data_IF_060135111820
#
_entry.id   IF_060135111820
#
_cell.length_a   1.000
_cell.length_b   1.000
_cell.length_c   1.000
_cell.angle_alpha   90.00
_cell.angle_beta   90.00
_cell.angle_gamma   90.00
#
_symmetry.space_group_name_H-M   'P 1'
#
loop_
_entity.id
_entity.type
_entity.pdbx_description
1 polymer ?
#
# COMPACT_ATOMS: atom_id res chain seq x y z
N UNK A 1 51.64 8.97 62.48
CA UNK A 1 51.26 8.00 61.78
C UNK A 1 49.99 7.94 61.82
N UNK A 2 48.98 8.61 62.19
CA UNK A 2 47.37 9.09 62.30
C UNK A 2 47.34 9.57 60.69
N UNK A 3 47.76 10.57 60.32
CA UNK A 3 47.14 11.35 59.06
C UNK A 3 47.62 10.46 57.11
N UNK A 4 48.79 9.81 57.75
CA UNK A 4 49.17 8.80 56.72
C UNK A 4 47.51 7.46 56.58
N UNK A 5 47.18 7.18 57.69
CA UNK A 5 46.72 6.11 57.58
C UNK A 5 45.07 6.66 56.82
N UNK A 6 44.91 7.77 57.75
CA UNK A 6 43.75 8.79 56.65
C UNK A 6 43.92 8.84 55.64
N UNK A 7 44.89 9.30 54.97
CA UNK A 7 45.27 9.44 53.24
C UNK A 7 45.57 8.18 52.62
N UNK A 8 45.95 7.20 53.30
CA UNK A 8 45.50 5.84 52.41
C UNK A 8 44.05 5.09 52.10
N UNK A 9 43.25 5.33 53.44
CA UNK A 9 42.61 5.28 53.37
C UNK A 9 40.70 5.98 52.49
N UNK A 10 41.51 7.22 52.13
CA UNK A 10 41.01 8.41 51.36
C UNK A 10 41.29 7.68 50.15
N UNK A 11 42.78 7.36 49.43
CA UNK A 11 43.09 6.74 48.13
C UNK A 11 42.16 5.35 47.57
N UNK A 12 42.33 4.59 48.68
CA UNK A 12 41.26 3.30 48.50
C UNK A 12 39.95 3.83 48.02
N UNK A 13 39.69 4.67 49.04
CA UNK A 13 37.99 4.91 48.58
C UNK A 13 37.64 5.34 47.19
N UNK A 14 38.53 6.79 47.14
CA UNK A 14 38.44 7.23 45.55
C UNK A 14 39.02 6.25 44.46
N UNK A 15 39.47 5.13 44.47
CA UNK A 15 39.83 3.51 43.75
C UNK A 15 38.38 3.16 43.54
N UNK A 16 38.01 2.74 44.74
CA UNK A 16 36.66 1.99 44.69
C UNK A 16 35.75 2.46 43.74
N UNK A 17 35.67 4.03 44.23
CA UNK A 17 34.49 4.83 43.86
C UNK A 17 34.56 4.96 42.14
N UNK A 18 35.76 5.21 41.85
CA UNK A 18 36.05 5.57 40.49
C UNK A 18 35.86 3.48 39.82
N UNK A 19 36.18 2.77 40.15
CA UNK A 19 35.80 1.54 39.38
C UNK A 19 34.29 1.79 39.39
N UNK A 20 33.52 1.43 40.49
CA UNK A 20 31.90 1.47 40.54
C UNK A 20 31.27 2.26 39.24
N UNK A 21 31.94 3.74 39.40
CA UNK A 21 31.44 4.84 38.44
C UNK A 21 31.65 4.17 36.37
N UNK A 22 32.74 3.57 36.68
CA UNK A 22 33.17 3.16 34.81
C UNK A 22 32.30 1.92 34.99
N UNK A 23 32.07 0.77 35.83
CA UNK A 23 31.14 0.05 36.14
C UNK A 23 29.62 0.73 35.28
N UNK A 24 29.11 0.96 36.12
CA UNK A 24 27.87 2.08 36.01
C UNK A 24 27.37 2.28 34.75
N UNK A 25 28.47 3.32 33.99
CA UNK A 25 28.46 3.82 33.00
C UNK A 25 28.64 2.67 31.55
N UNK A 26 29.17 1.60 31.91
CA UNK A 26 29.07 0.70 31.09
C UNK A 26 28.21 -0.17 31.01
N UNK A 27 27.41 -0.42 31.96
CA UNK A 27 26.23 -0.93 32.31
C UNK A 27 25.08 -0.35 31.65
N UNK A 28 24.99 1.15 31.67
CA UNK A 28 24.20 2.12 31.26
C UNK A 28 24.15 2.32 29.86
N UNK A 29 24.91 2.12 29.23
CA UNK A 29 25.76 1.98 27.85
C UNK A 29 25.02 0.66 27.56
N UNK A 30 25.66 -0.08 27.69
CA UNK A 30 24.86 -1.74 27.17
C UNK A 30 23.43 -1.64 27.00
N UNK A 31 22.53 -0.77 28.36
CA UNK A 31 21.49 -1.35 28.62
C UNK A 31 20.84 -0.17 27.89
N UNK A 32 21.46 1.01 26.89
CA UNK A 32 20.69 1.68 26.29
C UNK A 32 20.56 1.21 24.87
N UNK A 33 22.26 1.04 24.46
CA UNK A 33 22.07 -0.12 23.14
C UNK A 33 21.12 -0.78 23.03
N UNK A 34 20.78 -2.16 23.61
CA UNK A 34 20.21 -3.05 23.59
C UNK A 34 18.69 -2.49 23.71
N UNK A 35 18.03 -1.33 24.11
CA UNK A 35 16.54 -0.82 23.80
C UNK A 35 16.30 -0.10 22.93
N UNK A 36 17.72 0.50 22.27
CA UNK A 36 17.37 0.65 21.15
C UNK A 36 17.19 0.25 19.95
N UNK A 37 17.95 -0.78 20.00
CA UNK A 37 17.90 -2.17 19.48
C UNK A 37 16.70 -2.60 19.13
N UNK A 38 15.83 -2.89 20.09
CA UNK A 38 14.58 -3.80 20.83
C UNK A 38 13.50 -2.63 20.11
N UNK A 39 13.69 -1.42 20.53
CA UNK A 39 12.70 -0.05 20.12
C UNK A 39 12.37 -0.29 18.35
N UNK A 40 13.87 -0.43 17.30
CA UNK A 40 13.97 -0.36 16.60
C UNK A 40 13.12 -1.59 15.52
N UNK A 41 13.60 -2.69 16.28
CA UNK A 41 12.90 -3.76 15.43
C UNK A 41 11.74 -3.63 15.75
N UNK A 42 10.99 -3.70 16.98
CA UNK A 42 9.73 -3.36 16.99
C UNK A 42 9.20 -2.07 16.22
N UNK A 43 9.79 -1.24 16.11
CA UNK A 43 8.95 -0.32 15.03
C UNK A 43 8.56 -0.87 13.99
N UNK A 44 10.13 -1.49 13.38
CA UNK A 44 9.92 -1.95 11.72
C UNK A 44 8.94 -2.97 11.68
N UNK A 45 8.61 -3.93 12.29
CA UNK A 45 7.33 -5.36 12.72
C UNK A 45 5.94 -4.10 12.53
N UNK A 46 6.39 -3.05 13.07
CA UNK A 46 4.68 -2.33 13.43
C UNK A 46 4.66 -1.64 11.81
N UNK A 47 5.74 -0.96 11.26
CA UNK A 47 5.60 -0.84 9.94
C UNK A 47 5.03 -1.22 8.78
N UNK A 48 5.52 -2.68 8.90
CA UNK A 48 5.21 -4.24 7.93
C UNK A 48 3.87 -4.26 8.40
N UNK A 49 3.53 -4.37 9.18
CA UNK A 49 2.36 -4.72 9.93
C UNK A 49 0.93 -3.88 9.22
N UNK A 50 1.22 -2.55 9.41
CA UNK A 50 0.55 -1.33 8.97
C UNK A 50 0.86 -1.17 7.76
N UNK A 51 1.46 -1.49 7.10
CA UNK A 51 1.43 -1.64 5.65
C UNK A 51 0.89 -2.50 4.77
N UNK A 52 0.77 -3.65 5.37
CA UNK A 52 -0.02 -5.26 5.08
C UNK A 52 -1.22 -4.52 5.29
N UNK A 53 -1.54 -4.25 5.85
CA UNK A 53 -3.24 -4.08 6.46
C UNK A 53 -3.55 -3.06 5.65
N UNK A 54 -2.95 -1.46 5.09
CA UNK A 54 -3.41 -0.84 4.28
C UNK A 54 -3.35 -1.37 3.23
N UNK A 55 -2.54 -2.04 2.41
CA UNK A 55 -2.31 -2.98 1.22
C UNK A 55 -3.99 -4.02 1.11
N UNK A 56 -3.88 -4.29 1.95
CA UNK A 56 -4.90 -5.23 2.36
C UNK A 56 -6.59 -4.54 2.23
N UNK A 57 -6.73 -3.91 2.36
CA UNK A 57 -8.23 -2.85 2.45
C UNK A 57 -7.68 -2.48 1.32
N UNK A 58 -6.90 -1.63 0.40
CA UNK A 58 -6.38 -1.20 -0.77
C UNK A 58 -6.87 -2.30 -1.43
N UNK A 59 -6.57 -3.50 -2.10
CA UNK A 59 -6.52 -4.93 -2.74
C UNK A 59 -7.61 -5.29 -2.76
N UNK A 60 -8.66 -5.28 -1.89
CA UNK A 60 -10.07 -5.86 -1.59
C UNK A 60 -10.97 -4.80 -2.28
N UNK A 61 -10.66 -3.61 -2.55
CA UNK A 61 -10.88 -2.52 -3.45
C UNK A 61 -10.54 -2.04 -4.38
N UNK A 62 -9.88 -3.36 -5.11
CA UNK A 62 -9.19 -3.39 -6.56
C UNK A 62 -9.66 -4.66 -7.82
N UNK A 63 -9.54 -3.84 -8.75
CA UNK A 63 -9.58 -4.83 -9.84
C UNK A 63 -8.54 -5.11 -10.86
N UNK A 64 -8.42 -5.95 -11.71
CA UNK A 64 -7.61 -5.98 -12.79
C UNK A 64 -6.04 -5.72 -12.40
N UNK A 65 -5.49 -6.53 -11.62
CA UNK A 65 -4.13 -7.16 -11.51
C UNK A 65 -3.15 -7.75 -12.26
N UNK A 66 -2.21 -6.74 -12.25
CA UNK A 66 -1.14 -7.66 -12.83
C UNK A 66 0.30 -6.83 -12.28
N UNK A 67 0.91 -7.94 -12.10
CA UNK A 67 2.37 -8.17 -11.86
C UNK A 67 3.14 -8.50 -12.05
N UNK A 68 4.14 -7.68 -12.10
CA UNK A 68 5.80 -7.99 -13.05
C UNK A 68 6.59 -7.49 -12.05
N UNK A 69 7.05 -8.74 -11.31
CA UNK A 69 8.04 -9.01 -9.94
C UNK A 69 8.32 -8.26 -9.46
N UNK A 70 8.98 -7.11 -9.89
CA UNK A 70 9.25 -5.76 -9.06
C UNK A 70 7.95 -4.76 -9.23
N UNK A 71 7.26 -4.88 -9.70
CA UNK A 71 5.59 -4.26 -10.48
C UNK A 71 4.65 -4.73 -9.51
N UNK A 72 3.66 -3.89 -9.16
CA UNK A 72 2.28 -4.50 -9.20
C UNK A 72 1.44 -3.16 -9.80
N UNK A 73 0.32 -3.51 -10.87
CA UNK A 73 -0.31 -2.65 -11.32
C UNK A 73 -1.61 -2.90 -10.69
N UNK A 74 -2.46 -2.25 -10.76
CA UNK A 74 -3.87 -2.45 -10.36
C UNK A 74 -4.70 -1.29 -10.76
N UNK A 75 -6.00 -1.71 -10.73
CA UNK A 75 -7.21 -0.76 -10.88
C UNK A 75 -8.25 -0.41 -9.26
N UNK A 76 -8.16 1.48 -9.12
CA UNK A 76 -9.19 1.34 -7.75
C UNK A 76 -10.31 1.22 -8.18
N UNK A 77 -11.16 0.41 -7.62
CA UNK A 77 -12.90 0.41 -7.14
C UNK A 77 -13.54 2.20 -6.84
N UNK A 78 -14.06 2.61 -7.49
CA UNK A 78 -14.76 3.71 -7.09
C UNK A 78 -15.42 3.85 -6.02
N UNK A 79 -15.35 3.55 -4.98
CA UNK A 79 -15.93 3.33 -3.53
C UNK A 79 -16.82 4.88 -3.04
N UNK A 80 -15.89 5.45 -2.70
CA UNK A 80 -16.23 6.74 -2.65
C UNK A 80 -17.62 7.91 -3.02
N UNK A 81 -16.99 7.26 -4.01
CA UNK A 81 -18.64 7.86 -4.99
C UNK A 81 -19.75 7.12 -4.76
N UNK A 82 -20.06 5.95 -3.99
CA UNK A 82 -21.24 5.79 -2.99
C UNK A 82 -21.78 7.08 -1.95
N UNK A 83 -20.81 7.93 -1.81
CA UNK A 83 -21.78 8.60 -0.90
C UNK A 83 -21.97 10.51 -1.95
N UNK A 84 -21.94 9.77 -3.05
CA UNK A 84 -22.18 11.24 -3.73
C UNK A 84 -23.52 10.86 -4.96
N UNK A 85 -23.68 9.55 -4.68
CA UNK A 85 -24.60 8.90 -5.65
C UNK A 85 -24.08 8.29 -7.31
N UNK A 86 -23.05 8.87 -7.02
CA UNK A 86 -22.00 8.12 -8.22
C UNK A 86 -21.51 6.95 -8.61
N UNK A 87 -22.25 6.05 -7.93
CA UNK A 87 -21.81 3.75 -7.90
C UNK A 87 -21.99 3.68 -9.09
N UNK A 88 -22.07 2.40 -9.36
CA UNK A 88 -22.47 1.34 -10.30
C UNK A 88 -23.59 1.46 -10.59
N UNK A 89 -24.13 1.50 -11.90
CA UNK A 89 -25.11 1.57 -12.73
C UNK A 89 -25.96 0.37 -13.14
N UNK A 90 -27.48 0.96 -12.96
CA UNK A 90 -28.20 -0.20 -14.00
C UNK A 90 -27.46 0.80 -15.57
N UNK A 91 -27.60 -0.63 -16.49
CA UNK A 91 -27.58 0.10 -17.71
C UNK A 91 -28.78 -0.63 -18.69
N UNK A 92 -29.46 0.36 -19.06
CA UNK A 92 -29.99 0.13 -19.77
C UNK A 92 -30.20 -0.88 -21.37
N UNK A 93 -30.55 -2.22 -21.34
CA UNK A 93 -29.50 -3.00 -22.91
C UNK A 93 -30.64 -2.58 -23.81
N UNK A 94 -31.95 -1.93 -23.93
CA UNK A 94 -32.64 -1.83 -24.78
C UNK A 94 -32.07 -0.14 -25.63
N UNK A 95 -31.75 0.74 -24.80
CA UNK A 95 -31.33 1.56 -25.32
C UNK A 95 -29.90 1.72 -25.49
N UNK A 96 -29.07 0.74 -24.93
CA UNK A 96 -27.60 0.47 -25.39
C UNK A 96 -26.99 -0.06 -26.53
N UNK A 97 -26.14 0.47 -26.84
CA UNK A 97 -25.47 -0.63 -27.92
C UNK A 97 -23.99 -1.18 -27.83
N UNK A 98 -23.43 -2.11 -28.61
CA UNK A 98 -22.12 -1.96 -28.43
C UNK A 98 -21.00 -1.44 -28.35
N UNK A 99 -21.43 0.15 -28.55
CA UNK A 99 -20.29 1.03 -28.70
C UNK A 99 -20.73 2.25 -27.52
N UNK A 100 -22.09 2.09 -26.76
CA UNK A 100 -22.11 2.96 -25.98
C UNK A 100 -23.20 2.65 -24.88
N UNK A 101 -23.16 3.05 -24.05
CA UNK A 101 -24.32 2.13 -22.88
C UNK A 101 -24.86 3.27 -22.54
N UNK A 102 -26.21 3.43 -22.00
CA UNK A 102 -27.06 4.52 -21.51
C UNK A 102 -27.19 4.07 -20.26
N UNK A 103 -26.93 5.16 -19.08
CA UNK A 103 -26.59 5.01 -17.96
C UNK A 103 -27.83 6.08 -17.47
N UNK A 104 -28.81 5.91 -16.79
CA UNK A 104 -29.73 6.72 -15.83
C UNK A 104 -29.24 7.75 -15.15
N UNK A 105 -27.69 7.25 -14.50
CA UNK A 105 -26.98 7.86 -13.56
C UNK A 105 -25.74 9.10 -15.03
N UNK A 106 -26.38 9.82 -15.51
CA UNK A 106 -25.21 10.38 -16.49
C UNK A 106 -24.61 11.67 -15.86
N UNK A 107 -24.65 12.18 -14.83
CA UNK A 107 -24.47 13.08 -13.35
C UNK A 107 -22.44 12.58 -13.71
N UNK A 108 -22.29 11.39 -14.41
CA UNK A 108 -20.98 10.62 -14.09
C UNK A 108 -19.92 11.59 -15.04
N UNK A 109 -20.59 12.42 -15.81
CA UNK A 109 -19.70 13.67 -16.43
C UNK A 109 -19.22 14.51 -15.66
N UNK A 110 -20.12 14.67 -14.34
CA UNK A 110 -19.02 15.43 -13.23
C UNK A 110 -17.73 15.00 -12.54
N UNK A 111 -17.71 13.70 -13.03
CA UNK A 111 -16.59 12.49 -12.18
C UNK A 111 -15.03 13.07 -13.23
N UNK A 112 -14.35 14.28 -13.30
CA UNK A 112 -12.97 13.98 -14.31
C UNK A 112 -12.43 13.22 -14.11
N UNK A 113 -12.72 11.89 -13.13
CA UNK A 113 -11.08 10.88 -13.37
C UNK A 113 -12.04 9.25 -13.44
N UNK A 114 -13.23 8.93 -14.26
CA UNK A 114 -13.34 7.88 -14.78
C UNK A 114 -13.06 7.40 -15.77
N UNK A 115 -11.86 6.23 -16.15
CA UNK A 115 -11.22 5.93 -16.80
C UNK A 115 -12.13 4.98 -17.58
N UNK A 116 -12.50 3.65 -16.61
CA UNK A 116 -13.04 2.75 -17.32
C UNK A 116 -14.84 2.03 -16.93
N UNK A 117 -15.14 1.26 -17.13
CA UNK A 117 -16.23 0.65 -16.72
C UNK A 117 -16.08 -1.07 -16.75
N UNK A 118 -15.90 -1.87 -15.81
CA UNK A 118 -16.16 -3.29 -15.67
C UNK A 118 -17.32 -3.71 -15.10
N UNK A 119 -17.79 -4.58 -15.81
CA UNK A 119 -19.13 -5.41 -15.53
C UNK A 119 -18.50 -6.96 -14.65
N UNK A 120 -17.87 -7.56 -15.07
CA UNK A 120 -16.79 -8.20 -14.54
C UNK A 120 -15.44 -8.78 -14.38
N UNK A 121 -14.69 -9.87 -14.25
CA UNK A 121 -13.44 -10.15 -14.57
C UNK A 121 -12.71 -10.23 -16.15
N UNK A 122 -14.22 -10.58 -16.82
CA UNK A 122 -13.44 -10.86 -17.78
C UNK A 122 -13.88 -9.56 -19.22
N UNK A 123 -14.89 -8.57 -19.08
CA UNK A 123 -15.80 -8.07 -19.33
C UNK A 123 -15.42 -6.25 -18.56
N UNK A 124 -14.25 -5.31 -18.92
CA UNK A 124 -14.16 -4.18 -18.86
C UNK A 124 -13.70 -3.56 -19.76
N UNK A 125 -13.95 -2.59 -20.24
CA UNK A 125 -13.99 -1.12 -21.25
C UNK A 125 -13.60 0.36 -20.66
N UNK A 126 -12.32 0.65 -21.45
CA UNK A 126 -12.17 1.79 -21.60
C UNK A 126 -13.07 2.88 -22.50
N UNK A 127 -13.35 3.98 -21.49
CA UNK A 127 -14.37 5.50 -21.71
C UNK A 127 -13.37 6.42 -22.55
N UNK A 128 -14.52 6.60 -23.22
CA UNK A 128 -13.73 7.92 -23.50
C UNK A 128 -14.19 9.06 -22.86
N UNK A 129 -13.19 10.32 -22.94
CA UNK A 129 -13.79 11.47 -21.59
C UNK A 129 -15.56 11.60 -22.31
N UNK A 130 -15.89 11.85 -21.03
CA UNK A 130 -17.22 11.94 -21.36
C UNK A 130 -17.97 13.53 -22.01
N UNK A 131 -18.75 13.20 -23.15
CA UNK A 131 -19.75 13.89 -23.39
C UNK A 131 -20.88 14.34 -22.68
N UNK A 132 -21.50 16.00 -22.88
CA UNK A 132 -22.58 15.85 -21.78
C UNK A 132 -23.56 15.12 -22.73
N UNK A 133 -23.98 14.20 -22.90
CA UNK A 133 -24.86 12.97 -23.17
C UNK A 133 -25.22 11.99 -22.36
N UNK A 134 -26.12 11.61 -22.05
CA UNK A 134 -26.62 10.47 -21.10
C UNK A 134 -25.65 9.26 -21.26
N UNK A 135 -24.85 8.79 -22.24
CA UNK A 135 -23.89 7.86 -22.50
C UNK A 135 -22.80 7.67 -22.25
N UNK A 136 -22.66 6.12 -22.20
CA UNK A 136 -20.91 6.36 -21.63
C UNK A 136 -20.53 5.39 -23.03
N UNK A 137 -19.53 6.46 -23.73
CA UNK A 137 -19.04 6.40 -24.62
C UNK A 137 -17.47 5.06 -24.60
N UNK A 138 -17.28 4.01 -25.62
CA UNK A 138 -16.41 3.50 -25.34
C UNK A 138 -15.35 4.16 -26.17
N UNK A 139 -14.20 3.93 -25.93
CA UNK A 139 -12.94 4.23 -26.78
C UNK A 139 -12.86 3.67 -28.42
N UNK A 140 -12.80 2.34 -27.97
CA UNK A 140 -12.76 1.31 -29.11
C UNK A 140 -14.76 0.78 -30.00
N UNK A 141 -15.21 1.77 -29.95
CA UNK A 141 -16.10 1.71 -30.84
C UNK A 141 -16.30 0.61 -32.03
N UNK A 142 -15.40 0.34 -32.69
CA UNK A 142 -15.95 -0.61 -33.76
C UNK A 142 -15.67 -2.29 -33.24
N UNK A 143 -15.43 -2.30 -31.31
CA UNK A 143 -15.19 -3.68 -30.90
C UNK A 143 -16.34 -3.95 -30.22
N UNK A 144 -16.85 -5.09 -31.25
CA UNK A 144 -18.29 -5.67 -30.46
C UNK A 144 -17.83 -5.74 -28.78
N UNK A 145 -19.32 -4.77 -28.18
CA UNK A 145 -18.83 -5.27 -26.64
C UNK A 145 -19.68 -6.30 -26.28
N UNK A 146 -19.88 -6.95 -24.64
CA UNK A 146 -20.61 -7.14 -24.58
C UNK A 146 -21.21 -6.78 -23.43
N UNK A 147 -22.33 -6.21 -23.02
CA UNK A 147 -22.79 -5.46 -21.48
C UNK A 147 -23.54 -6.04 -20.98
N UNK A 148 -23.94 -5.92 -19.66
CA UNK A 148 -24.54 -6.41 -18.90
C UNK A 148 -25.84 -5.30 -18.05
N UNK A 149 -26.36 -5.69 -17.32
CA UNK A 149 -27.33 -4.80 -16.67
C UNK A 149 -26.73 -4.14 -15.01
N UNK A 150 -25.59 -4.52 -14.84
CA UNK A 150 -24.87 -4.00 -13.63
C UNK A 150 -22.78 -3.43 -14.07
N UNK A 151 -22.70 -2.54 -13.97
CA UNK A 151 -21.33 -2.16 -14.01
C UNK A 151 -20.58 -1.84 -12.77
N UNK A 152 -19.74 -1.47 -12.28
CA UNK A 152 -19.06 -0.78 -11.34
C UNK A 152 -17.69 0.18 -12.73
N UNK A 153 -17.66 1.54 -11.67
CA UNK A 153 -16.63 1.98 -12.35
C UNK A 153 -14.74 2.20 -11.97
N UNK A 154 -13.92 2.37 -13.01
CA UNK A 154 -13.19 2.28 -12.49
C UNK A 154 -12.21 3.54 -12.55
N UNK A 155 -11.83 4.48 -11.16
CA UNK A 155 -11.33 5.83 -11.60
C UNK A 155 -9.91 5.85 -12.35
N UNK A 156 -9.24 5.10 -11.77
CA UNK A 156 -7.41 5.35 -12.39
C UNK A 156 -6.92 4.04 -12.08
N UNK A 157 -5.66 3.67 -12.96
CA UNK A 157 -4.43 2.59 -12.52
C UNK A 157 -3.54 3.22 -11.71
N UNK A 158 -3.53 2.41 -10.58
CA UNK A 158 -2.40 2.56 -9.60
C UNK A 158 -1.25 1.54 -9.58
N UNK A 159 -0.53 2.14 -9.32
CA UNK A 159 0.83 1.55 -9.76
C UNK A 159 1.68 1.33 -8.06
N UNK A 160 2.24 -0.27 -7.64
CA UNK A 160 3.02 -0.41 -6.42
C UNK A 160 4.24 -0.44 -7.14
N UNK A 161 5.46 -0.05 -6.88
CA UNK A 161 6.51 -0.39 -7.30
C UNK A 161 8.02 0.20 -6.42
N UNK A 162 8.96 -0.91 -6.85
CA UNK A 162 10.00 -0.29 -5.98
C UNK A 162 11.22 0.57 -6.60
N UNK A 163 11.89 1.98 -6.17
CA UNK A 163 12.51 2.43 -6.97
C UNK A 163 14.10 3.11 -5.60
N UNK A 164 15.24 2.86 -6.13
CA UNK A 164 16.16 3.36 -5.09
C UNK A 164 15.88 2.57 -3.50
N UNK A 165 15.54 1.31 -3.53
CA UNK A 165 15.22 0.90 -1.70
C UNK A 165 14.12 1.48 -1.15
N UNK A 166 13.38 1.75 -2.42
CA UNK A 166 11.95 2.81 -1.41
C UNK A 166 10.66 1.82 -2.43
N UNK A 167 9.89 1.45 -1.67
CA UNK A 167 8.26 0.97 -2.13
C UNK A 167 7.44 2.31 -2.05
N UNK A 168 6.85 2.28 -3.24
CA UNK A 168 6.33 3.63 -3.77
C UNK A 168 4.46 3.16 -4.12
N UNK A 169 3.39 4.01 -3.69
CA UNK A 169 2.12 3.75 -4.53
C UNK A 169 2.25 4.75 -5.48
N UNK A 170 1.82 5.01 -6.11
CA UNK A 170 1.16 5.92 -7.33
C UNK A 170 2.33 6.91 -7.02
N UNK A 171 3.23 7.16 -7.01
CA UNK A 171 4.87 7.80 -7.18
C UNK A 171 4.91 8.04 -5.05
N UNK A 172 4.24 8.14 -4.42
CA UNK A 172 4.00 8.29 -2.87
C UNK A 172 5.06 7.26 -2.27
N UNK A 173 5.58 7.57 -1.27
CA UNK A 173 6.45 6.73 -0.41
C UNK A 173 5.52 5.94 0.57
N UNK A 174 5.53 4.35 0.66
CA UNK A 174 5.20 3.96 1.34
C UNK A 174 5.96 3.09 2.77
N UNK A 175 7.38 2.47 1.93
CA UNK A 175 8.02 2.08 2.63
C UNK A 175 9.42 2.43 2.53
N UNK A 176 10.37 3.05 3.31
CA UNK A 176 11.69 3.13 3.07
C UNK A 176 12.62 2.18 3.55
N UNK A 177 13.68 1.73 3.01
CA UNK A 177 14.65 0.65 3.11
C UNK A 177 14.57 -0.94 2.83
N UNK A 178 13.67 -0.81 1.81
CA UNK A 178 13.26 -1.67 1.19
C UNK A 178 14.18 -2.55 -0.25
N UNK A 179 14.86 -3.60 0.92
CA UNK A 179 15.84 -4.44 0.09
C UNK A 179 15.16 -5.24 -1.06
N UNK A 180 13.78 -5.60 -1.25
CA UNK A 180 13.58 -6.60 -2.02
C UNK A 180 11.94 -6.49 -2.06
N UNK A 181 11.46 -5.95 -3.15
CA UNK A 181 9.59 -6.35 -3.41
C UNK A 181 9.60 -7.10 -4.68
N UNK A 182 9.34 -8.45 -4.56
CA UNK A 182 8.94 -9.52 -5.60
C UNK A 182 7.51 -9.74 -5.14
N UNK A 183 6.52 -9.42 -6.99
CA UNK A 183 5.39 -9.72 -6.42
C UNK A 183 4.51 -10.42 -7.82
N UNK A 184 4.15 -12.26 -7.13
CA UNK A 184 3.76 -12.95 -8.55
C UNK A 184 2.24 -12.95 -8.20
N UNK A 185 1.67 -13.56 -9.39
CA UNK A 185 0.42 -13.73 -9.15
C UNK A 185 -0.31 -15.18 -9.63
N UNK A 186 -0.89 -15.87 -8.49
CA UNK A 186 -1.27 -16.81 -8.72
C UNK A 186 -2.60 -17.45 -8.22
N UNK A 187 -3.67 -18.10 -8.88
CA UNK A 187 -5.09 -18.50 -8.89
C UNK A 187 -5.67 -17.81 -7.74
N UNK A 188 -5.50 -16.34 -8.37
CA UNK A 188 -6.27 -15.09 -7.93
C UNK A 188 -5.98 -14.91 -6.24
N UNK A 189 -4.53 -15.10 -6.24
CA UNK A 189 -4.10 -14.68 -4.72
C UNK A 189 -2.97 -13.99 -5.65
N UNK A 190 -2.61 -12.99 -4.81
CA UNK A 190 -0.89 -12.15 -4.97
C UNK A 190 -0.59 -12.58 -4.05
N UNK A 191 1.11 -12.91 -4.15
CA UNK A 191 2.17 -13.66 -3.14
C UNK A 191 3.00 -12.22 -3.44
N UNK A 192 3.11 -11.58 -2.21
CA UNK A 192 4.30 -10.39 -2.23
C UNK A 192 5.30 -10.78 -1.09
N UNK A 193 6.25 -11.10 -1.86
CA UNK A 193 7.90 -11.29 -0.58
C UNK A 193 8.60 -9.90 -0.73
N UNK A 194 8.57 -9.40 0.61
CA UNK A 194 8.85 -8.48 0.81
C UNK A 194 9.95 -8.11 2.08
N UNK A 195 11.03 -7.22 1.71
CA UNK A 195 12.18 -7.79 2.36
C UNK A 195 12.43 -6.11 3.03
N UNK A 196 12.03 -5.19 4.30
CA UNK A 196 12.34 -4.37 5.14
C UNK A 196 13.78 -4.37 5.63
N UNK A 197 14.66 -3.91 5.84
CA UNK A 197 16.12 -3.80 6.52
C UNK A 197 16.13 -5.33 6.26
N UNK A 198 16.50 -5.78 7.27
CA UNK A 198 17.03 -7.08 7.29
C UNK A 198 15.38 -8.20 8.04
N UNK A 199 14.31 -8.05 8.03
CA UNK A 199 12.94 -8.78 7.89
C UNK A 199 12.36 -8.76 6.87
N UNK A 200 12.25 -9.95 6.22
CA UNK A 200 11.12 -10.36 5.29
C UNK A 200 10.17 -11.09 5.96
N UNK A 201 9.44 -10.59 4.78
CA UNK A 201 7.88 -11.20 5.17
C UNK A 201 7.50 -11.46 3.81
N UNK A 202 6.65 -12.40 3.38
CA UNK A 202 5.45 -13.32 2.70
C UNK A 202 4.19 -12.68 3.24
N UNK A 203 3.43 -11.41 2.24
CA UNK A 203 2.40 -11.27 2.07
C UNK A 203 1.38 -12.03 0.70
N UNK A 204 0.39 -13.01 1.67
CA UNK A 204 -0.62 -13.50 0.79
C UNK A 204 -2.16 -12.37 0.64
N UNK A 205 -2.78 -12.28 -0.50
CA UNK A 205 -3.50 -10.85 -0.62
C UNK A 205 -4.66 -11.73 -1.76
N UNK A 206 -5.76 -12.17 -0.88
CA UNK A 206 -6.72 -12.85 -2.12
C UNK A 206 -7.23 -11.92 -2.94
N UNK A 207 -7.54 -11.91 -3.88
CA UNK A 207 -8.02 -11.00 -4.91
C UNK A 207 -8.91 -11.45 -5.32
#
# INVERSE_FOLDING_TARGET
MKRSVVLFELIITLIILSSATLFALQFYKQLHETHTSEYLQQRQHINLQSSKLFLTHLFANSVLFHANNTTLTFHQKAQTAFKQNLYSGIIDLNQSSKEKAFSANSKLGQLHNIYAVYFNEQFWYELEPFTQDEFLHFKNAQSSKTLFEHYHLIFSQSRLYIKNKQLFLNGALLLEEVNAFNVTQQNNTLLVNLCHKNLCVDWRFKI
#
